data_IF_113477997099
#
_entry.id   IF_113477997099
#
_cell.length_a   1.000
_cell.length_b   1.000
_cell.length_c   1.000
_cell.angle_alpha   90.00
_cell.angle_beta   90.00
_cell.angle_gamma   90.00
#
_symmetry.space_group_name_H-M   'P 1'
#
loop_
_entity.id
_entity.type
_entity.pdbx_description
1 polymer ?
#
# COMPACT_ATOMS: atom_id res chain seq x y z
N UNK A 1 10.47 -11.36 -4.74
CA UNK A 1 9.78 -10.14 -3.98
C UNK A 1 9.34 -9.20 -5.00
N UNK A 2 8.19 -8.45 -4.06
CA UNK A 2 8.35 -6.75 -4.64
C UNK A 2 9.58 -5.88 -5.21
N UNK A 3 10.65 -6.21 -4.74
CA UNK A 3 11.65 -5.60 -4.95
C UNK A 3 12.44 -5.48 -5.95
N UNK A 4 12.91 -7.08 -6.08
CA UNK A 4 13.37 -7.83 -7.76
C UNK A 4 12.39 -7.26 -8.84
N UNK A 5 10.53 -7.00 -8.48
CA UNK A 5 10.16 -6.69 -10.00
C UNK A 5 10.40 -5.57 -10.17
N UNK A 6 10.63 -4.23 -9.45
CA UNK A 6 11.08 -3.18 -9.94
C UNK A 6 12.04 -2.85 -10.33
N UNK A 7 13.36 -3.92 -9.30
CA UNK A 7 14.74 -3.93 -10.05
C UNK A 7 14.61 -3.96 -11.69
N UNK A 8 13.72 -4.63 -12.30
CA UNK A 8 13.89 -5.40 -13.86
C UNK A 8 13.38 -3.74 -14.41
N UNK A 9 13.15 -3.14 -14.15
CA UNK A 9 12.26 -1.69 -14.97
C UNK A 9 12.91 -0.71 -14.81
N UNK A 10 14.13 -0.67 -13.33
CA UNK A 10 14.70 0.55 -13.10
C UNK A 10 16.09 0.24 -13.08
N UNK A 11 16.95 1.85 -13.94
CA UNK A 11 18.52 1.52 -14.02
C UNK A 11 18.95 2.00 -11.86
N UNK A 12 19.88 1.39 -11.99
CA UNK A 12 20.74 1.19 -10.75
C UNK A 12 20.36 2.47 -9.95
N UNK A 13 20.79 3.60 -10.15
CA UNK A 13 20.68 4.45 -10.33
C UNK A 13 19.37 5.29 -9.31
N UNK A 14 18.48 4.62 -9.72
CA UNK A 14 16.61 4.70 -9.32
C UNK A 14 15.80 3.76 -8.20
N UNK A 15 17.07 3.08 -8.34
CA UNK A 15 16.29 1.70 -7.35
C UNK A 15 16.55 2.35 -6.05
N UNK A 16 16.99 2.99 -5.09
CA UNK A 16 17.98 3.84 -4.46
C UNK A 16 16.84 4.82 -3.93
N UNK A 17 15.56 5.82 -5.19
CA UNK A 17 14.97 6.68 -4.90
C UNK A 17 13.51 5.57 -4.35
N UNK A 18 13.50 4.90 -5.52
CA UNK A 18 11.86 3.59 -5.38
C UNK A 18 11.45 3.46 -4.02
N UNK A 19 12.61 2.88 -3.24
CA UNK A 19 13.27 2.18 -1.96
C UNK A 19 12.71 3.09 -0.76
N UNK A 20 13.24 4.86 -1.10
CA UNK A 20 12.92 5.70 -0.45
C UNK A 20 11.70 6.09 -0.53
N UNK A 21 10.71 6.37 -1.94
CA UNK A 21 9.20 6.51 -1.90
C UNK A 21 8.57 5.15 -1.24
N UNK A 22 8.91 4.23 -1.20
CA UNK A 22 8.48 2.48 -0.70
C UNK A 22 8.40 3.00 0.96
N UNK A 23 9.49 3.35 1.59
CA UNK A 23 9.53 3.55 2.75
C UNK A 23 8.92 4.87 3.18
N UNK A 24 9.05 5.85 2.68
CA UNK A 24 7.82 7.18 3.07
C UNK A 24 6.64 6.67 2.95
N UNK A 25 6.18 6.23 2.31
CA UNK A 25 4.86 5.83 2.11
C UNK A 25 4.35 5.00 3.39
N UNK A 26 4.81 3.77 3.39
CA UNK A 26 4.76 2.88 4.70
C UNK A 26 4.92 3.86 6.10
N UNK A 27 6.01 4.21 6.04
CA UNK A 27 6.32 5.17 7.54
C UNK A 27 5.16 6.14 7.96
N UNK A 28 4.75 6.83 6.37
CA UNK A 28 3.61 7.96 7.14
C UNK A 28 2.66 6.93 7.16
N UNK A 29 2.44 5.73 6.85
CA UNK A 29 0.74 4.75 7.15
C UNK A 29 0.80 4.59 8.36
N UNK A 30 2.21 4.35 8.93
CA UNK A 30 2.03 4.00 10.81
C UNK A 30 2.00 5.62 11.57
N UNK A 31 2.31 6.62 10.89
CA UNK A 31 2.47 7.74 11.42
C UNK A 31 0.93 8.57 11.84
N UNK A 32 0.27 8.79 10.29
CA UNK A 32 -1.24 8.77 9.99
C UNK A 32 -1.95 7.65 10.68
N UNK A 33 -1.92 6.53 10.16
CA UNK A 33 -2.67 5.82 11.07
C UNK A 33 -2.87 5.34 12.69
N UNK A 34 -1.90 5.76 13.23
CA UNK A 34 -1.59 5.88 14.50
C UNK A 34 -2.96 6.92 15.07
N UNK A 35 -2.40 8.39 14.66
CA UNK A 35 -3.31 9.62 15.09
C UNK A 35 -4.54 9.45 14.57
N UNK A 36 -5.16 8.95 13.46
CA UNK A 36 -6.33 8.60 13.03
C UNK A 36 -7.39 7.52 13.76
N UNK A 37 -6.65 6.30 14.15
CA UNK A 37 -7.27 5.76 14.83
C UNK A 37 -7.31 5.77 16.46
N UNK A 38 -6.69 6.44 16.93
CA UNK A 38 -6.09 7.14 18.16
C UNK A 38 -7.02 8.22 18.33
N UNK A 39 -7.39 9.01 17.66
CA UNK A 39 -8.47 10.23 17.63
C UNK A 39 -10.23 9.58 17.58
N UNK A 40 -10.03 8.64 16.81
CA UNK A 40 -11.35 8.05 16.31
C UNK A 40 -11.43 6.96 17.40
N UNK A 41 -11.13 6.30 18.33
CA UNK A 41 -11.19 5.25 19.43
C UNK A 41 -11.56 6.18 20.77
N UNK A 42 -10.44 7.13 21.12
CA UNK A 42 -11.00 8.32 21.72
C UNK A 42 -12.37 8.86 21.49
N UNK A 43 -12.90 9.22 20.35
CA UNK A 43 -14.52 9.71 20.38
C UNK A 43 -15.36 9.04 20.29
N UNK A 44 -15.06 8.11 19.62
CA UNK A 44 -15.96 7.27 18.74
C UNK A 44 -16.07 5.36 19.68
N UNK A 45 -15.04 5.15 20.63
CA UNK A 45 -14.98 3.97 21.00
C UNK A 45 -14.14 3.20 20.17
N UNK A 46 -13.85 2.10 20.36
CA UNK A 46 -12.60 0.87 19.82
C UNK A 46 -13.50 0.50 18.43
N UNK A 47 -14.55 -0.15 18.37
CA UNK A 47 -15.35 -0.62 17.33
C UNK A 47 -15.15 0.09 16.40
N UNK A 48 -15.93 1.57 16.42
CA UNK A 48 -15.93 1.96 14.98
C UNK A 48 -14.38 2.33 14.57
N UNK A 49 -13.57 2.83 15.25
CA UNK A 49 -12.47 2.72 14.98
C UNK A 49 -12.20 1.67 14.23
N UNK A 50 -12.02 0.86 14.58
CA UNK A 50 -11.65 -1.09 14.03
C UNK A 50 -12.06 -1.33 12.14
N UNK A 51 -13.91 -0.98 12.27
CA UNK A 51 -14.40 -0.92 11.57
C UNK A 51 -14.05 0.85 10.13
N UNK A 52 -13.75 1.69 10.52
CA UNK A 52 -13.37 2.32 9.69
C UNK A 52 -12.19 2.25 9.32
N UNK A 53 -11.08 1.49 9.85
CA UNK A 53 -9.73 1.09 9.64
C UNK A 53 -9.97 -0.26 8.28
N UNK A 54 -10.53 -0.96 8.90
CA UNK A 54 -11.10 -2.26 7.82
C UNK A 54 -11.86 -1.91 6.40
N UNK A 55 -12.80 -0.34 6.68
CA UNK A 55 -13.33 0.15 5.52
C UNK A 55 -12.36 0.96 4.41
N UNK A 56 -11.29 1.37 5.52
CA UNK A 56 -10.41 1.75 4.26
C UNK A 56 -9.73 1.05 3.43
N UNK A 57 -9.10 -0.23 4.23
CA UNK A 57 -8.62 -1.30 3.89
C UNK A 57 -9.51 -2.11 2.69
N UNK A 58 -9.95 -2.35 2.62
CA UNK A 58 -11.22 -2.43 2.20
C UNK A 58 -12.09 -1.71 0.16
N UNK A 59 -11.71 -0.62 0.75
CA UNK A 59 -11.89 0.48 -0.53
C UNK A 59 -10.32 0.27 -1.42
N UNK A 60 -9.61 0.59 -0.24
CA UNK A 60 -8.11 0.18 -0.95
C UNK A 60 -7.74 -0.66 -1.68
N UNK A 61 -8.28 -2.03 -1.21
CA UNK A 61 -8.10 -3.61 -1.86
C UNK A 61 -9.14 -3.22 -3.81
N UNK A 62 -10.27 -2.53 -3.44
CA UNK A 62 -11.31 -2.26 -4.61
C UNK A 62 -10.64 -1.69 -5.76
N UNK A 63 -9.55 -0.27 -4.99
CA UNK A 63 -9.38 0.55 -6.30
C UNK A 63 -7.79 -0.16 -6.81
N UNK A 64 -7.06 -0.85 -6.38
CA UNK A 64 -6.49 -1.56 -6.62
C UNK A 64 -6.97 -2.83 -7.56
N UNK A 65 -8.51 -3.44 -7.61
CA UNK A 65 -8.66 -4.10 -7.97
C UNK A 65 -9.26 -3.61 -9.93
N UNK A 66 -9.56 -2.35 -9.63
CA UNK A 66 -10.45 -1.59 -10.71
C UNK A 66 -9.54 -1.56 -11.22
N UNK A 67 -7.91 -0.88 -10.80
CA UNK A 67 -7.01 0.03 -11.35
C UNK A 67 -6.29 -0.78 -12.38
N UNK A 68 -6.07 -1.72 -11.96
CA UNK A 68 -4.37 -3.20 -12.22
C UNK A 68 -5.38 -3.60 -13.07
N UNK A 69 -4.79 -3.01 -14.23
CA UNK A 69 -4.94 -4.17 -15.54
C UNK A 69 -4.15 -5.79 -14.92
N UNK A 70 -5.17 -6.95 -15.64
CA UNK A 70 -4.65 -7.99 -15.36
C UNK A 70 -3.21 -8.16 -15.77
N UNK A 71 -1.80 -8.41 -15.76
CA UNK A 71 -0.74 -9.26 -16.78
C UNK A 71 -1.23 -9.99 -17.50
N UNK A 72 -1.18 -9.70 -18.45
CA UNK A 72 -1.51 -10.70 -20.08
C UNK A 72 -0.43 -12.10 -19.33
N UNK A 73 -1.85 -13.20 -19.42
CA UNK A 73 -1.08 -14.41 -18.99
C UNK A 73 -0.90 -15.45 -20.43
N UNK A 74 0.43 -14.85 -21.20
CA UNK A 74 0.96 -15.49 -22.40
C UNK A 74 1.90 -15.05 -22.77
N UNK A 75 3.01 -15.58 -22.56
CA UNK A 75 4.08 -15.31 -23.55
C UNK A 75 5.12 -16.51 -22.50
N UNK A 76 5.08 -17.57 -21.61
CA UNK A 76 6.39 -18.60 -21.41
C UNK A 76 7.23 -18.78 -23.28
N UNK A 77 8.94 -18.34 -22.85
CA UNK A 77 9.48 -18.97 -23.72
C UNK A 77 10.84 -19.16 -23.03
N UNK A 78 11.19 -20.52 -22.86
CA UNK A 78 12.35 -21.05 -22.24
C UNK A 78 13.40 -20.20 -22.76
#
# INVERSE_FOLDING_TARGET
TFLAGMADYTNPQQRAASIGVFRLWRDSGYAFGAILTGIIADTLGLLPSVITIAGITIVSSFIILIRMKKPITGQGHF
#
